data_IF_187188336430
#
_entry.id   IF_187188336430
#
_cell.length_a   1.000
_cell.length_b   1.000
_cell.length_c   1.000
_cell.angle_alpha   90.00
_cell.angle_beta   90.00
_cell.angle_gamma   90.00
#
_symmetry.space_group_name_H-M   'P 1'
#
loop_
_entity.id
_entity.type
_entity.pdbx_description
1 polymer ?
#
# COMPACT_ATOMS: atom_id res chain seq x y z
N UNK A 1 5.95 1.32 9.69
CA UNK A 1 4.70 1.42 8.71
C UNK A 1 4.01 0.00 9.26
N UNK A 2 4.17 -0.70 10.14
CA UNK A 2 3.73 -1.90 10.49
C UNK A 2 2.90 -1.20 11.91
N UNK A 3 3.58 -0.40 12.31
CA UNK A 3 2.93 0.31 13.81
C UNK A 3 1.70 1.72 13.09
N UNK A 4 1.68 1.54 11.94
CA UNK A 4 1.00 3.08 11.49
C UNK A 4 -0.75 2.13 11.32
N UNK A 5 -0.41 0.70 10.74
CA UNK A 5 -1.12 -0.59 9.97
C UNK A 5 -1.74 -1.48 10.52
N UNK A 6 -1.01 -1.82 11.20
CA UNK A 6 -0.83 -3.41 12.14
C UNK A 6 -0.35 -4.52 11.72
N UNK A 7 0.15 -5.62 12.43
CA UNK A 7 0.82 -6.44 12.42
C UNK A 7 0.00 -6.98 10.87
N UNK A 8 0.59 -8.54 10.53
CA UNK A 8 0.34 -8.35 9.47
C UNK A 8 -0.49 -8.13 7.73
N UNK A 9 0.67 -6.86 7.95
CA UNK A 9 0.22 -6.34 6.67
C UNK A 9 1.14 -6.27 5.69
N UNK A 10 2.21 -7.00 6.14
CA UNK A 10 3.20 -6.79 5.40
C UNK A 10 4.45 -5.25 5.27
N UNK A 11 4.29 -4.82 6.35
CA UNK A 11 4.43 -3.02 6.27
C UNK A 11 5.77 -2.86 7.32
N UNK A 12 6.77 -3.71 7.41
CA UNK A 12 7.80 -3.57 8.26
C UNK A 12 8.88 -2.84 7.22
N UNK A 13 9.19 -1.77 8.08
CA UNK A 13 10.05 -0.73 7.18
C UNK A 13 10.88 -0.84 8.11
N UNK A 14 12.01 -1.99 7.19
CA UNK A 14 13.45 -1.79 7.91
C UNK A 14 14.37 -0.73 7.19
N UNK A 15 15.46 -0.26 8.47
CA UNK A 15 16.31 0.47 8.10
C UNK A 15 16.65 1.96 8.20
N UNK A 16 17.60 2.99 8.47
CA UNK A 16 17.66 4.55 8.34
C UNK A 16 16.77 5.21 7.30
N UNK A 17 16.47 6.35 7.54
CA UNK A 17 15.48 7.10 6.30
C UNK A 17 15.94 6.41 5.01
N UNK A 18 16.98 6.75 4.61
CA UNK A 18 17.58 6.71 3.31
C UNK A 18 17.48 5.17 2.49
N UNK A 19 17.50 4.13 3.53
CA UNK A 19 16.62 2.71 3.33
C UNK A 19 15.62 2.70 2.56
N UNK A 20 14.44 3.50 3.66
CA UNK A 20 13.01 3.54 2.98
C UNK A 20 12.57 4.53 1.45
N UNK A 21 13.48 5.26 1.40
CA UNK A 21 13.16 6.12 -0.24
C UNK A 21 12.60 5.11 -1.01
N UNK A 22 13.20 4.07 -1.97
CA UNK A 22 12.35 3.11 -2.31
C UNK A 22 10.63 2.72 -2.53
N UNK A 23 10.68 1.80 -0.91
CA UNK A 23 8.93 2.02 -0.43
C UNK A 23 8.52 2.93 -0.60
N UNK A 24 8.93 4.24 0.00
CA UNK A 24 8.08 5.54 -0.30
C UNK A 24 7.85 5.98 -1.24
N UNK A 25 8.83 6.02 -2.89
CA UNK A 25 8.51 6.50 -4.04
C UNK A 25 7.43 5.34 -4.14
N UNK A 26 7.99 3.77 -4.26
CA UNK A 26 6.51 2.94 -4.64
C UNK A 26 5.26 3.40 -4.26
N UNK A 27 4.92 3.99 -2.83
CA UNK A 27 3.75 4.20 -2.41
C UNK A 27 2.97 5.50 -3.28
N UNK A 28 3.67 6.42 -3.46
CA UNK A 28 3.86 7.34 -4.26
C UNK A 28 3.16 7.39 -5.92
N UNK A 29 3.68 6.08 -6.30
CA UNK A 29 3.15 5.38 -7.79
C UNK A 29 2.33 4.58 -7.11
N UNK A 30 2.03 3.98 -6.53
CA UNK A 30 0.71 3.13 -5.95
C UNK A 30 -0.43 4.53 -6.38
N UNK A 31 -0.48 5.31 -5.05
CA UNK A 31 -1.10 6.32 -4.73
C UNK A 31 -1.36 7.32 -6.26
N UNK A 32 -0.23 7.75 -6.84
CA UNK A 32 -0.47 8.45 -8.70
C UNK A 32 -1.17 7.22 -9.49
N UNK A 33 -1.26 6.27 -9.68
CA UNK A 33 -1.65 5.61 -10.84
C UNK A 33 -3.25 4.91 -10.47
N UNK A 34 -3.44 4.48 -9.26
CA UNK A 34 -4.97 4.02 -8.98
C UNK A 34 -5.35 4.53 -7.80
N UNK A 35 -4.32 4.24 -6.71
CA UNK A 35 -5.42 4.74 -5.45
C UNK A 35 -6.03 5.58 -5.51
N UNK A 36 -5.55 6.97 -5.87
CA UNK A 36 -6.24 8.01 -5.74
C UNK A 36 -7.42 8.25 -6.38
N UNK A 37 -7.84 7.73 -7.78
CA UNK A 37 -8.83 7.95 -7.99
C UNK A 37 -9.94 7.11 -7.33
N UNK A 38 -9.88 5.59 -6.71
CA UNK A 38 -10.21 5.03 -5.70
C UNK A 38 -10.96 5.93 -4.89
N UNK A 39 -10.18 6.57 -4.07
CA UNK A 39 -10.31 7.25 -3.33
C UNK A 39 -11.41 8.70 -3.26
N UNK A 40 -11.21 9.24 -4.15
CA UNK A 40 -11.70 10.35 -4.87
C UNK A 40 -12.90 9.50 -5.32
N UNK A 41 -13.40 8.59 -5.98
CA UNK A 41 -14.54 8.02 -5.94
C UNK A 41 -15.25 7.80 -4.42
N UNK A 42 -14.81 7.20 -3.78
CA UNK A 42 -15.62 7.00 -2.48
C UNK A 42 -15.62 7.40 -2.24
N UNK A 43 -14.86 9.35 -1.96
CA UNK A 43 -15.23 10.42 -1.38
C UNK A 43 -16.25 11.13 -2.05
N UNK A 44 -16.50 10.47 -3.38
CA UNK A 44 -17.69 10.78 -4.21
C UNK A 44 -19.04 10.15 -3.77
N UNK A 45 -18.78 8.99 -3.39
CA UNK A 45 -19.66 8.24 -3.21
C UNK A 45 -20.48 8.47 -1.91
N UNK A 46 -19.23 8.92 -1.00
CA UNK A 46 -20.35 9.39 0.39
C UNK A 46 -20.65 10.95 0.20
N UNK A 47 -20.08 11.77 -1.12
CA UNK A 47 -21.18 12.90 -0.71
C UNK A 47 -22.43 13.02 -1.73
N UNK A 48 -22.54 12.37 -2.95
CA UNK A 48 -23.45 12.49 -3.71
C UNK A 48 -24.38 11.19 -3.75
N UNK A 49 -24.24 9.47 -3.27
CA UNK A 49 -24.66 8.33 -3.20
C UNK A 49 -24.34 8.14 -1.88
N UNK A 50 -25.39 8.37 -1.15
CA UNK A 50 -25.91 7.88 -0.25
C UNK A 50 -24.88 7.13 1.02
N UNK A 51 -23.74 6.91 0.77
CA UNK A 51 -22.48 5.78 1.35
C UNK A 51 -22.15 6.55 2.84
N UNK A 52 -22.49 5.55 3.81
CA UNK A 52 -22.55 6.02 5.21
C UNK A 52 -21.01 5.39 5.21
N UNK A 53 -19.97 5.68 5.45
CA UNK A 53 -18.42 5.29 6.18
C UNK A 53 -18.69 4.50 7.35
N UNK A 54 -19.44 5.32 8.31
CA UNK A 54 -19.37 4.36 9.48
C UNK A 54 -20.68 3.10 9.48
N UNK A 55 -21.45 2.68 8.72
CA UNK A 55 -22.57 2.04 8.16
C UNK A 55 -21.92 0.46 8.19
N UNK A 56 -21.33 -0.41 8.74
CA UNK A 56 -20.22 -1.72 8.34
C UNK A 56 -21.29 -2.48 7.11
N UNK A 57 -22.57 -2.29 6.80
CA UNK A 57 -23.36 -2.86 6.14
C UNK A 57 -22.70 -2.12 4.71
N UNK A 58 -22.64 -0.93 4.21
CA UNK A 58 -22.66 -0.30 3.56
C UNK A 58 -20.65 -0.78 3.10
N UNK A 59 -19.81 -0.30 4.26
CA UNK A 59 -18.16 -1.17 4.06
C UNK A 59 -18.38 -2.84 3.28
N UNK A 60 -19.36 -3.47 3.68
CA UNK A 60 -18.91 -4.47 3.20
C UNK A 60 -19.47 -4.90 2.00
N UNK A 61 -20.26 -4.29 1.51
CA UNK A 61 -21.25 -3.77 -0.39
C UNK A 61 -20.24 -3.47 -0.84
N UNK A 62 -19.30 -2.00 -0.17
CA UNK A 62 -18.41 -1.63 -1.08
C UNK A 62 -17.26 -2.41 -1.13
N UNK A 63 -17.10 -3.66 -0.34
CA UNK A 63 -15.88 -5.17 -0.58
C UNK A 63 -16.00 -5.72 -1.49
N UNK A 64 -17.78 -6.06 -1.44
CA UNK A 64 -18.53 -7.10 -2.73
C UNK A 64 -18.10 -6.23 -3.95
N UNK A 65 -18.36 -5.22 -4.17
CA UNK A 65 -18.48 -4.66 -5.49
C UNK A 65 -17.29 -4.52 -5.94
N UNK A 66 -16.45 -3.76 -5.39
CA UNK A 66 -14.98 -3.21 -5.68
C UNK A 66 -13.72 -3.83 -5.14
N UNK A 67 -13.45 -4.63 -4.78
CA UNK A 67 -12.22 -5.32 -4.42
C UNK A 67 -11.87 -5.86 -5.18
N UNK A 68 -12.66 -6.74 -5.77
CA UNK A 68 -12.08 -7.16 -7.38
C UNK A 68 -11.82 -6.64 -8.02
N UNK A 69 -11.98 -5.17 -8.41
CA UNK A 69 -11.48 -4.19 -9.16
C UNK A 69 -10.33 -3.35 -8.64
N UNK A 70 -10.16 -3.19 -7.35
CA UNK A 70 -8.82 -2.56 -6.75
C UNK A 70 -7.65 -3.82 -6.80
N UNK A 71 -8.10 -4.87 -6.83
CA UNK A 71 -6.93 -6.17 -6.83
C UNK A 71 -6.59 -6.43 -8.56
N UNK A 72 -7.50 -6.16 -9.09
CA UNK A 72 -7.26 -5.92 -10.48
C UNK A 72 -6.19 -4.97 -10.77
N UNK A 73 -6.59 -3.77 -10.44
CA UNK A 73 -5.76 -2.60 -10.54
C UNK A 73 -4.20 -3.10 -9.55
N UNK A 74 -4.35 -3.66 -8.77
CA UNK A 74 -3.16 -3.86 -8.11
C UNK A 74 -2.37 -4.88 -8.61
N UNK A 75 -2.67 -5.58 -9.52
CA UNK A 75 -1.99 -6.97 -10.36
C UNK A 75 -1.65 -5.99 -11.63
N UNK A 76 -2.29 -5.30 -12.16
CA UNK A 76 -1.80 -4.37 -13.34
C UNK A 76 -0.93 -3.54 -12.96
N UNK A 77 -0.73 -2.72 -11.84
CA UNK A 77 0.24 -1.55 -11.51
C UNK A 77 1.71 -2.62 -11.19
N UNK A 78 1.51 -4.00 -10.72
CA UNK A 78 2.53 -4.94 -9.99
C UNK A 78 3.13 -5.43 -11.80
N UNK A 79 2.57 -5.66 -12.72
CA UNK A 79 2.69 -6.37 -13.93
C UNK A 79 3.83 -5.23 -14.36
N UNK A 80 3.17 -4.01 -14.90
CA UNK A 80 3.71 -2.46 -15.72
C UNK A 80 5.21 -1.99 -14.39
N UNK A 81 4.58 -2.35 -13.04
CA UNK A 81 5.66 -2.25 -12.19
C UNK A 81 6.97 -2.32 -12.36
N UNK A 82 6.89 -4.11 -12.56
CA UNK A 82 8.08 -4.96 -12.76
C UNK A 82 8.75 -5.28 -14.18
N UNK A 83 7.98 -4.59 -15.22
CA UNK A 83 8.36 -4.12 -16.51
C UNK A 83 8.92 -2.80 -16.56
N UNK A 84 9.10 -1.95 -16.22
CA UNK A 84 9.26 -0.92 -16.32
C UNK A 84 10.75 -0.56 -16.04
N UNK A 85 11.39 0.30 -17.26
CA UNK A 85 13.10 0.08 -17.20
C UNK A 85 13.20 1.46 -15.42
N UNK A 86 13.92 0.69 -15.18
CA UNK A 86 14.99 1.71 -14.03
C UNK A 86 16.12 2.39 -15.05
N UNK A 87 15.90 3.67 -14.68
CA UNK A 87 17.26 4.56 -15.42
C UNK A 87 18.49 4.62 -14.23
N UNK A 88 19.67 4.11 -14.72
CA UNK A 88 20.67 4.25 -13.68
C UNK A 88 22.16 3.29 -14.98
N UNK A 89 22.86 4.04 -14.38
CA UNK A 89 23.99 3.40 -15.02
C UNK A 89 24.51 2.22 -13.93
N UNK A 90 24.02 1.97 -13.12
CA UNK A 90 23.97 0.06 -12.66
C UNK A 90 23.28 -0.71 -12.94
N UNK A 91 21.82 -0.37 -13.04
CA UNK A 91 20.78 -0.80 -13.90
C UNK A 91 20.72 -0.96 -15.36
N UNK A 92 21.25 -0.26 -16.36
CA UNK A 92 21.32 -0.22 -17.23
C UNK A 92 20.27 0.06 -18.41
N UNK A 93 19.30 0.27 -17.69
CA UNK A 93 17.99 0.67 -18.24
C UNK A 93 17.38 -0.64 -17.71
N UNK A 94 17.37 -1.67 -17.76
CA UNK A 94 16.82 -2.78 -17.06
C UNK A 94 15.40 -2.97 -15.99
N UNK A 95 14.41 -3.68 -16.66
CA UNK A 95 13.37 -3.24 -15.95
C UNK A 95 13.66 -4.12 -14.30
N UNK A 96 12.72 -4.12 -13.13
CA UNK A 96 13.38 -5.06 -11.92
C UNK A 96 12.95 -6.67 -12.36
N UNK A 97 12.23 -6.77 -13.15
CA UNK A 97 12.35 -8.76 -13.76
C UNK A 97 13.40 -8.97 -14.77
N UNK A 98 14.00 -8.02 -15.66
CA UNK A 98 15.26 -8.35 -15.77
C UNK A 98 16.19 -8.39 -15.19
N UNK A 99 16.52 -7.81 -14.15
CA UNK A 99 17.41 -7.44 -12.92
C UNK A 99 16.92 -8.80 -12.00
N UNK A 100 16.20 -9.02 -11.36
CA UNK A 100 15.93 -10.18 -10.98
C UNK A 100 16.38 -11.48 -11.77
N UNK A 101 15.67 -11.91 -13.17
CA UNK A 101 16.22 -12.81 -13.64
C UNK A 101 17.78 -12.88 -13.92
N UNK A 102 18.37 -11.84 -14.34
CA UNK A 102 19.79 -11.67 -14.26
C UNK A 102 20.61 -12.25 -13.08
N UNK A 103 20.12 -11.65 -12.16
CA UNK A 103 20.17 -12.08 -10.45
C UNK A 103 20.29 -13.33 -10.07
N UNK A 104 19.33 -13.87 -10.02
CA UNK A 104 18.65 -15.76 -10.42
C UNK A 104 19.83 -16.22 -11.31
N UNK A 105 20.21 -15.80 -12.56
CA UNK A 105 21.55 -16.40 -13.28
C UNK A 105 22.18 -16.40 -13.08
N UNK A 106 22.99 -14.77 -12.82
CA UNK A 106 24.70 -15.10 -12.04
C UNK A 106 24.72 -15.09 -10.52
N UNK A 107 23.83 -15.20 -9.74
CA UNK A 107 24.16 -15.23 -8.64
C UNK A 107 23.44 -16.59 -7.99
N UNK A 108 22.45 -17.17 -8.75
CA UNK A 108 21.76 -18.53 -8.31
C UNK A 108 20.46 -18.11 -7.44
N UNK A 109 19.96 -19.18 -7.34
CA UNK A 109 18.36 -19.13 -6.90
C UNK A 109 18.73 -19.15 -4.83
N UNK A 110 18.03 -18.33 -4.52
CA UNK A 110 18.12 -18.71 -3.19
C UNK A 110 16.52 -20.21 -2.79
N UNK A 111 17.28 -21.46 -2.24
CA UNK A 111 16.45 -22.22 -2.65
C UNK A 111 15.67 -22.64 -1.11
N UNK A 112 16.54 -21.82 -0.15
CA UNK A 112 16.57 -22.33 1.28
C UNK A 112 16.59 -20.59 1.69
N UNK A 113 15.69 -20.40 2.41
CA UNK A 113 15.32 -19.03 3.25
C UNK A 113 16.15 -19.23 4.60
N UNK A 114 17.49 -19.61 4.51
CA UNK A 114 18.49 -20.12 5.69
C UNK A 114 19.04 -18.59 6.56
N UNK A 115 18.78 -17.93 6.17
CA UNK A 115 18.80 -16.31 6.48
C UNK A 115 17.49 -15.37 7.39
N UNK A 116 16.12 -16.31 7.14
CA UNK A 116 14.98 -15.85 7.10
C UNK A 116 14.98 -15.62 8.42
N UNK A 117 15.51 -15.69 9.47
CA UNK A 117 15.63 -15.67 11.16
C UNK A 117 17.13 -14.50 11.55
N UNK A 118 17.41 -14.10 10.38
CA UNK A 118 18.91 -13.46 10.29
C UNK A 118 18.49 -11.94 10.64
N UNK A 119 18.95 -11.13 11.94
CA UNK A 119 19.04 -9.83 11.15
C UNK A 119 19.50 -9.03 10.51
N UNK A 120 18.76 -8.22 9.80
CA UNK A 120 19.54 -7.88 8.26
C UNK A 120 20.37 -6.51 8.55
N UNK A 121 20.46 -5.78 10.10
CA UNK A 121 21.60 -5.40 10.21
C UNK A 121 23.04 -6.00 10.32
N UNK A 122 22.89 -7.45 10.38
CA UNK A 122 23.95 -8.67 10.58
C UNK A 122 24.59 -8.70 9.36
N UNK A 123 23.45 -8.76 8.29
CA UNK A 123 23.21 -9.39 6.82
C UNK A 123 24.03 -8.16 6.31
N UNK A 124 23.69 -7.04 6.41
CA UNK A 124 24.41 -5.55 5.82
C UNK A 124 26.15 -5.41 7.03
N UNK A 125 26.18 -5.31 7.88
CA UNK A 125 27.46 -5.79 8.61
C UNK A 125 28.31 -6.85 7.87
N UNK A 126 28.30 -7.67 7.63
CA UNK A 126 29.15 -8.90 7.03
C UNK A 126 28.97 -8.95 5.65
N UNK A 127 27.77 -9.33 4.48
CA UNK A 127 27.35 -9.19 3.79
C UNK A 127 26.98 -8.04 2.73
N UNK A 128 27.09 -6.81 3.18
CA UNK A 128 26.63 -5.79 2.54
C UNK A 128 27.50 -5.59 1.06
N UNK A 129 27.03 -4.61 0.18
CA UNK A 129 27.87 -4.49 -1.50
C UNK A 129 28.53 -3.11 -1.03
N UNK A 130 28.16 -2.81 0.22
CA UNK A 130 28.43 -1.41 0.57
C UNK A 130 29.89 -2.04 0.98
N UNK A 131 31.16 -1.67 0.57
CA UNK A 131 32.62 -1.59 1.33
C UNK A 131 32.59 -0.90 2.63
N UNK A 132 33.30 -1.38 3.04
CA UNK A 132 33.76 -1.02 4.99
C UNK A 132 33.69 0.28 5.54
N UNK A 133 33.05 0.36 6.21
CA UNK A 133 32.25 1.54 6.80
C UNK A 133 33.57 2.30 6.66
N UNK A 134 33.79 3.46 5.75
CA UNK A 134 34.80 4.37 5.83
C UNK A 134 34.59 5.23 7.50
N UNK A 135 35.11 5.23 8.52
CA UNK A 135 35.02 5.67 9.74
C UNK A 135 35.25 7.32 9.60
N UNK A 136 34.16 8.56 8.67
CA UNK A 136 34.29 9.74 9.07
C UNK A 136 35.41 10.64 9.90
N UNK A 137 36.53 11.43 9.81
CA UNK A 137 36.56 11.90 10.43
C UNK A 137 35.85 12.93 10.79
N UNK A 138 35.75 13.58 12.19
CA UNK A 138 34.98 14.51 12.95
C UNK A 138 35.22 15.80 11.94
N UNK A 139 35.66 16.15 10.81
CA UNK A 139 35.38 17.28 10.25
C UNK A 139 35.15 17.20 8.65
N UNK A 140 34.69 15.73 8.01
CA UNK A 140 34.69 15.88 6.70
C UNK A 140 33.19 15.99 6.39
N UNK A 141 33.14 17.36 5.62
CA UNK A 141 31.90 17.77 5.38
C UNK A 141 31.64 16.41 3.71
N UNK A 142 30.41 16.31 3.97
CA UNK A 142 30.00 15.54 2.76
C UNK A 142 29.69 15.95 0.89
N UNK A 143 30.63 16.96 0.68
CA UNK A 143 31.06 17.39 -0.42
C UNK A 143 32.38 16.77 -1.07
N UNK A 144 32.40 15.92 -2.01
CA UNK A 144 33.07 15.17 -2.17
C UNK A 144 34.24 15.77 -3.02
N UNK A 145 35.67 15.54 -2.05
CA UNK A 145 36.86 16.25 -2.35
C UNK A 145 37.27 15.22 -3.66
N UNK A 146 37.72 15.47 -4.31
CA UNK A 146 38.49 14.28 -5.73
C UNK A 146 39.97 13.90 -5.02
N UNK A 147 40.33 12.72 -5.55
CA UNK A 147 41.44 12.32 -4.55
C UNK A 147 42.95 12.46 -5.34
N UNK A 148 43.33 13.92 -5.34
CA UNK A 148 44.52 13.91 -5.93
C UNK A 148 45.54 15.24 -5.18
N UNK A 149 45.28 15.17 -3.99
CA UNK A 149 46.66 15.20 -3.04
C UNK A 149 46.79 14.20 -1.89
N UNK A 150 47.34 13.34 -2.46
CA UNK A 150 48.06 12.64 -1.78
C UNK A 150 49.58 13.32 -1.29
N UNK A 151 49.76 13.49 -0.65
CA UNK A 151 51.26 14.29 0.05
C UNK A 151 51.31 12.98 1.13
N UNK A 152 52.55 12.58 0.65
CA UNK A 152 53.20 11.39 1.80
C UNK A 152 53.23 11.68 3.39
N UNK A 153 52.98 10.63 4.05
CA UNK A 153 53.56 10.28 5.14
C UNK A 153 53.19 9.17 5.78
N UNK A 154 54.64 8.49 5.99
CA UNK A 154 54.73 7.33 6.37
C UNK A 154 54.59 7.02 7.84
N UNK A 155 53.29 5.58 8.21
CA UNK A 155 54.14 5.08 9.53
C UNK A 155 53.93 3.41 9.18
N UNK A 156 54.96 2.59 9.64
CA UNK A 156 54.28 1.13 9.67
C UNK A 156 54.08 0.90 10.68
N UNK A 157 52.70 0.22 11.16
CA UNK A 157 52.82 -0.82 12.28
C UNK A 157 51.93 -1.77 11.95
N UNK A 158 52.91 -2.98 11.99
CA UNK A 158 52.64 -4.54 12.07
C UNK A 158 51.88 -4.81 13.60
N UNK A 159 50.46 -5.26 13.56
CA UNK A 159 50.17 -5.83 14.67
C UNK A 159 49.60 -6.88 14.12
N UNK A 160 49.97 -8.26 14.00
CA UNK A 160 49.19 -9.54 14.42
C UNK A 160 48.23 -9.92 15.40
N UNK A 161 46.81 -9.93 14.93
CA UNK A 161 45.94 -10.24 16.29
C UNK A 161 45.23 -11.38 15.58
N UNK A 162 44.66 -12.39 15.80
CA UNK A 162 44.65 -13.29 16.70
C UNK A 162 43.16 -13.45 16.29
N UNK A 163 42.60 -14.29 15.94
CA UNK A 163 41.29 -15.21 15.48
C UNK A 163 40.75 -15.64 16.86
N UNK A 164 40.08 -15.18 17.58
CA UNK A 164 38.77 -15.49 18.58
C UNK A 164 37.82 -14.48 18.76
N UNK A 165 36.62 -15.18 17.71
CA UNK A 165 35.52 -14.51 17.85
C UNK A 165 35.02 -15.07 19.11
N UNK A 166 34.24 -13.88 19.83
CA UNK A 166 34.28 -14.02 21.46
C UNK A 166 32.48 -14.22 21.22
N UNK A 167 32.11 -15.50 21.65
CA UNK A 167 30.89 -16.29 21.47
C UNK A 167 30.08 -15.45 22.66
N UNK A 168 30.36 -14.42 23.35
CA UNK A 168 29.61 -13.15 24.38
C UNK A 168 29.19 -12.36 23.57
N UNK A 169 28.82 -12.01 22.40
CA UNK A 169 28.35 -10.55 22.16
C UNK A 169 26.69 -10.97 21.43
N UNK A 170 26.14 -12.45 21.31
CA UNK A 170 25.06 -13.22 21.54
C UNK A 170 23.83 -12.42 22.73
N UNK A 171 24.59 -12.74 23.73
CA UNK A 171 24.02 -12.56 25.10
C UNK A 171 23.51 -11.11 25.55
N UNK A 172 22.85 -10.57 24.98
CA UNK A 172 22.16 -9.17 25.72
C UNK A 172 21.54 -8.49 24.23
N UNK A 173 22.37 -9.28 22.71
CA UNK A 173 21.34 -8.84 21.49
C UNK A 173 20.40 -8.63 21.03
N UNK A 174 19.31 -9.05 21.63
CA UNK A 174 17.81 -9.26 21.56
C UNK A 174 17.47 -7.88 22.69
N UNK A 175 18.10 -7.89 24.17
CA UNK A 175 17.75 -6.79 24.82
C UNK A 175 18.11 -5.30 24.59
N UNK A 176 19.27 -5.14 23.30
CA UNK A 176 19.43 -4.21 23.23
C UNK A 176 18.41 -3.76 21.67
N UNK A 177 18.17 -4.87 20.72
CA UNK A 177 17.56 -4.76 20.09
C UNK A 177 15.78 -4.48 20.71
N UNK A 178 15.79 -4.71 21.56
CA UNK A 178 14.20 -4.50 22.17
C UNK A 178 13.81 -2.78 22.29
N UNK A 179 15.42 -2.62 23.46
CA UNK A 179 15.88 -0.91 23.81
C UNK A 179 15.79 0.05 22.98
N UNK A 180 16.68 -0.28 21.55
CA UNK A 180 16.54 0.32 20.19
C UNK A 180 15.14 0.42 19.58
N UNK A 181 14.17 -0.23 19.67
CA UNK A 181 12.85 -0.81 19.17
C UNK A 181 11.98 -0.23 19.67
N UNK A 182 12.15 0.58 21.25
CA UNK A 182 10.96 0.88 21.92
C UNK A 182 10.50 2.07 22.00
N UNK A 183 11.58 3.18 21.42
CA UNK A 183 11.49 4.62 20.72
C UNK A 183 10.61 4.61 19.74
N UNK A 184 10.55 3.64 19.03
CA UNK A 184 10.35 3.42 17.67
C UNK A 184 9.11 3.34 17.27
N UNK A 185 7.66 2.22 18.54
CA UNK A 185 6.92 1.76 18.40
C UNK A 185 5.85 2.84 19.41
N UNK A 186 5.37 4.00 18.60
CA UNK A 186 4.49 5.11 19.26
C UNK A 186 2.96 4.99 19.08
N UNK A 187 2.65 4.33 18.46
CA UNK A 187 0.97 4.53 18.26
C UNK A 187 0.38 3.01 17.69
N UNK A 188 -0.89 3.63 19.05
CA UNK A 188 -1.59 2.37 19.17
C UNK A 188 -2.60 1.84 17.89
N UNK A 189 -2.17 0.68 17.01
CA UNK A 189 -3.10 0.21 15.75
C UNK A 189 -4.30 1.32 15.82
N UNK A 190 -4.39 0.98 14.26
CA UNK A 190 -5.88 1.94 13.66
C UNK A 190 -6.49 1.15 13.75
N UNK A 191 -7.43 1.37 14.27
CA UNK A 191 -8.82 0.16 14.16
C UNK A 191 -9.30 0.48 12.93
N UNK A 192 -9.14 -0.39 12.18
CA UNK A 192 -9.91 -0.75 10.70
C UNK A 192 -11.53 -0.83 10.90
N UNK A 193 -11.84 -0.04 10.28
CA UNK A 193 -13.93 -0.34 10.63
C UNK A 193 -14.41 -1.53 10.02
N UNK A 194 -15.02 -2.09 10.74
CA UNK A 194 -15.51 -3.30 10.62
C UNK A 194 -16.47 -3.52 9.57
N UNK A 195 -16.98 -4.06 8.69
CA UNK A 195 -17.54 -4.72 7.57
C UNK A 195 -18.30 -5.77 8.11
N UNK A 196 -19.84 -6.08 8.11
CA UNK A 196 -20.52 -7.12 8.31
C UNK A 196 -21.47 -7.46 7.50
N UNK A 197 -21.47 -8.58 7.47
CA UNK A 197 -22.68 -8.91 6.13
C UNK A 197 -23.98 -9.15 6.57
N UNK A 198 -24.96 -7.95 6.18
CA UNK A 198 -26.26 -7.21 6.61
C UNK A 198 -26.72 -8.72 6.33
N UNK A 199 -26.69 -9.77 5.89
CA UNK A 199 -27.85 -11.34 5.60
C UNK A 199 -27.05 -12.09 6.55
N UNK A 200 -28.26 -12.77 7.96
CA UNK A 200 -27.67 -13.59 8.57
C UNK A 200 -28.13 -14.87 8.04
N UNK A 201 -28.49 -15.12 6.41
CA UNK A 201 -28.52 -16.04 6.05
C UNK A 201 -27.89 -16.37 4.92
N UNK A 202 -26.95 -17.51 4.09
CA UNK A 202 -26.55 -17.12 2.51
C UNK A 202 -27.31 -17.54 1.50
N UNK A 203 -28.86 -17.56 1.91
CA UNK A 203 -29.71 -17.44 1.01
C UNK A 203 -30.42 -15.56 0.75
N UNK A 204 -30.00 -14.73 2.02
CA UNK A 204 -30.11 -12.99 1.35
C UNK A 204 -29.06 -12.65 0.56
N UNK A 205 -27.69 -13.33 0.73
CA UNK A 205 -26.61 -13.24 -0.28
C UNK A 205 -27.17 -13.23 -1.85
N UNK A 206 -27.50 -14.70 -1.94
CA UNK A 206 -27.32 -15.29 -2.77
C UNK A 206 -28.74 -14.26 -3.44
N UNK A 207 -30.17 -13.81 -3.22
CA UNK A 207 -31.30 -13.32 -3.41
C UNK A 207 -30.51 -11.69 -3.73
N UNK A 208 -29.31 -11.07 -2.97
CA UNK A 208 -29.56 -9.72 -3.67
C UNK A 208 -28.41 -9.83 -4.50
N UNK A 209 -27.66 -11.27 -5.22
CA UNK A 209 -26.84 -11.34 -6.28
C UNK A 209 -27.48 -11.10 -7.67
N UNK A 210 -28.47 -12.37 -7.67
CA UNK A 210 -29.64 -12.56 -8.16
C UNK A 210 -30.33 -10.98 -8.42
N UNK A 211 -30.72 -10.60 -7.76
CA UNK A 211 -31.69 -9.30 -7.94
C UNK A 211 -30.92 -8.26 -8.90
N UNK A 212 -29.70 -7.85 -8.28
CA UNK A 212 -28.75 -7.41 -8.52
C UNK A 212 -27.95 -7.12 -10.35
N UNK A 213 -28.20 -8.62 -10.39
CA UNK A 213 -27.75 -9.39 -11.76
C UNK A 213 -28.63 -8.94 -12.95
N UNK A 214 -30.49 -8.92 -12.53
CA UNK A 214 -31.36 -8.66 -12.96
C UNK A 214 -31.34 -7.04 -13.55
N UNK A 215 -31.35 -6.08 -12.08
CA UNK A 215 -31.30 -4.75 -11.95
C UNK A 215 -30.50 -4.25 -12.91
N UNK A 216 -29.50 -4.86 -13.28
CA UNK A 216 -28.14 -4.34 -14.21
C UNK A 216 -28.18 -4.76 -14.97
N UNK A 217 -28.84 -5.65 -15.47
CA UNK A 217 -29.48 -6.19 -17.24
C UNK A 217 -30.14 -5.59 -17.34
N UNK A 218 -31.33 -4.97 -16.64
CA UNK A 218 -32.44 -4.15 -17.36
C UNK A 218 -32.23 -2.84 -16.93
N UNK A 219 -30.97 -2.34 -17.00
CA UNK A 219 -30.27 -0.79 -16.33
C UNK A 219 -31.38 -0.25 -15.67
N UNK A 220 -32.25 -0.58 -14.91
CA UNK A 220 -33.01 -0.12 -13.52
C UNK A 220 -32.36 0.63 -12.78
N UNK A 221 -32.57 2.09 -12.61
CA UNK A 221 -31.52 3.33 -11.85
C UNK A 221 -32.73 3.73 -11.28
N UNK A 222 -32.31 3.23 -9.89
CA UNK A 222 -33.51 3.96 -8.70
C UNK A 222 -33.29 5.45 -7.87
N UNK A 223 -34.40 5.80 -8.29
CA UNK A 223 -34.39 7.09 -7.68
C UNK A 223 -33.70 7.52 -6.50
N UNK A 224 -33.52 8.70 -5.96
CA UNK A 224 -32.97 9.53 -4.96
C UNK A 224 -31.72 8.83 -4.92
N UNK A 225 -30.99 8.22 -5.60
CA UNK A 225 -28.98 8.07 -5.30
C UNK A 225 -28.53 9.30 -6.07
N UNK A 226 -29.03 10.15 -6.89
CA UNK A 226 -28.02 10.91 -6.75
C UNK A 226 -27.39 10.41 -8.41
N UNK A 227 -27.99 9.71 -9.37
CA UNK A 227 -27.78 8.90 -10.58
C UNK A 227 -28.14 9.17 -11.46
N UNK A 228 -29.79 9.95 -11.77
CA UNK A 228 -30.54 10.21 -12.63
C UNK A 228 -30.37 11.83 -12.75
N UNK A 229 -30.20 12.04 -14.51
CA UNK A 229 -30.22 13.28 -14.80
C UNK A 229 -31.12 14.40 -14.05
N UNK A 230 -32.04 14.33 -14.05
CA UNK A 230 -32.96 14.88 -12.69
C UNK A 230 -32.72 15.14 -11.58
N UNK A 231 -31.38 14.45 -10.93
CA UNK A 231 -30.78 14.41 -9.68
C UNK A 231 -29.79 15.47 -9.68
N UNK A 232 -29.35 15.98 -10.61
CA UNK A 232 -28.02 16.42 -10.56
C UNK A 232 -28.51 17.60 -10.41
N UNK A 233 -27.40 18.31 -9.64
CA UNK A 233 -27.29 20.03 -9.10
C UNK A 233 -26.77 20.57 -10.90
N UNK A 234 -25.81 19.98 -11.43
CA UNK A 234 -25.51 20.91 -12.78
C UNK A 234 -26.31 19.97 -14.33
N UNK A 235 -26.26 20.29 -15.04
CA UNK A 235 -26.65 19.24 -16.25
C UNK A 235 -25.85 18.24 -17.04
N UNK A 236 -24.77 18.32 -16.12
CA UNK A 236 -23.53 16.52 -15.92
C UNK A 236 -23.55 16.24 -14.79
N UNK A 237 -23.01 14.79 -15.33
CA UNK A 237 -22.52 13.52 -14.10
C UNK A 237 -21.22 14.47 -13.75
N UNK A 238 -20.99 15.10 -12.43
CA UNK A 238 -19.39 15.22 -11.72
C UNK A 238 -18.14 14.73 -12.41
N UNK A 239 -17.23 14.99 -13.27
CA UNK A 239 -15.84 14.97 -13.57
C UNK A 239 -15.26 14.42 -12.56
N UNK A 240 -14.72 15.57 -11.49
CA UNK A 240 -14.02 16.30 -10.35
C UNK A 240 -14.54 15.79 -9.04
N UNK A 241 -13.18 14.62 -8.41
CA UNK A 241 -13.35 15.42 -6.70
C UNK A 241 -12.66 15.83 -6.47
N UNK A 242 -12.53 16.48 -5.12
CA UNK A 242 -11.07 17.40 -4.28
C UNK A 242 -10.94 15.55 -2.79
N UNK A 243 -10.03 15.62 -3.20
CA UNK A 243 -9.30 14.76 -1.48
C UNK A 243 -8.45 15.56 -0.97
N UNK A 244 -8.32 15.73 -0.12
CA UNK A 244 -7.22 16.03 1.67
C UNK A 244 -6.22 14.93 1.30
N UNK A 245 -5.18 15.68 0.87
CA UNK A 245 -3.97 14.49 0.83
C UNK A 245 -2.68 15.54 1.01
N UNK A 246 -1.97 14.49 2.00
CA UNK A 246 -0.70 14.96 2.95
C UNK A 246 -1.36 15.59 4.43
N UNK A 247 -0.26 15.78 5.21
CA UNK A 247 -0.40 15.84 6.63
C UNK A 247 -0.86 17.07 7.18
N UNK A 248 -1.01 18.56 5.76
CA UNK A 248 -0.86 19.85 6.30
C UNK A 248 -2.38 20.14 5.28
N UNK A 249 -3.21 19.12 4.94
CA UNK A 249 -4.61 18.85 4.60
C UNK A 249 -4.53 19.62 3.09
N UNK A 250 -3.50 19.58 1.97
CA UNK A 250 -3.00 20.01 0.81
C UNK A 250 -4.61 19.22 0.36
N UNK A 251 -5.40 20.32 -0.47
CA UNK A 251 -6.58 19.56 -1.49
C UNK A 251 -5.55 19.43 -2.90
N UNK A 252 -6.63 17.81 -3.44
CA UNK A 252 -5.86 17.71 -4.73
C UNK A 252 -7.08 17.14 -5.32
N UNK A 253 -7.32 17.61 -6.22
CA UNK A 253 -8.83 17.76 -7.28
C UNK A 253 -7.99 16.41 -8.35
N UNK A 254 -9.00 15.40 -8.38
CA UNK A 254 -8.92 14.32 -9.12
C UNK A 254 -9.84 14.08 -10.31
N UNK A 255 -9.24 14.06 -11.72
CA UNK A 255 -10.03 13.67 -12.52
C UNK A 255 -10.86 12.31 -12.39
N UNK A 256 -11.99 11.79 -12.57
CA UNK A 256 -12.74 10.66 -12.59
C UNK A 256 -13.94 10.46 -13.64
N UNK A 257 -12.97 10.06 -14.81
CA UNK A 257 -14.19 10.01 -16.21
C UNK A 257 -15.01 9.76 -16.12
N UNK A 258 -16.14 10.10 -17.00
CA UNK A 258 -17.91 9.61 -16.68
C UNK A 258 -17.91 8.01 -17.10
N UNK A 259 -17.20 7.92 -18.39
CA UNK A 259 -17.18 6.30 -18.86
C UNK A 259 -16.81 5.03 -17.57
N UNK A 260 -16.00 5.78 -17.14
CA UNK A 260 -15.55 4.67 -16.22
C UNK A 260 -15.80 4.56 -14.87
N UNK A 261 -16.67 5.70 -14.02
CA UNK A 261 -16.92 5.54 -12.80
C UNK A 261 -18.12 5.88 -12.63
N UNK A 262 -18.94 6.74 -13.48
CA UNK A 262 -20.73 6.46 -13.49
C UNK A 262 -21.50 5.48 -13.53
N UNK A 263 -20.48 4.33 -14.30
CA UNK A 263 -21.24 2.76 -13.84
C UNK A 263 -21.21 2.41 -13.15
N UNK A 264 -19.60 2.36 -12.22
CA UNK A 264 -19.75 2.06 -10.80
C UNK A 264 -20.46 2.73 -9.63
N UNK A 265 -20.63 4.12 -9.98
CA UNK A 265 -21.57 4.82 -9.46
C UNK A 265 -23.01 4.11 -9.36
N UNK A 266 -23.72 3.65 -10.34
CA UNK A 266 -24.82 3.24 -10.83
C UNK A 266 -25.41 1.82 -9.98
N UNK A 267 -23.73 0.74 -10.48
CA UNK A 267 -23.62 -0.09 -9.86
C UNK A 267 -23.95 -0.13 -8.22
N UNK A 268 -23.03 0.95 -7.48
CA UNK A 268 -23.32 1.21 -6.33
C UNK A 268 -25.00 1.44 -6.08
N UNK A 269 -25.39 1.95 -6.39
CA UNK A 269 -26.62 3.14 -6.01
C UNK A 269 -27.42 1.41 -6.41
N UNK A 270 -27.09 0.51 -7.34
CA UNK A 270 -29.04 -0.57 -7.80
C UNK A 270 -28.67 -0.96 -6.06
N UNK A 271 -26.98 -1.85 -6.29
CA UNK A 271 -26.89 -2.52 -4.76
C UNK A 271 -27.52 -2.32 -3.69
N UNK A 272 -27.04 -0.93 -3.55
CA UNK A 272 -27.63 -0.24 -1.66
C UNK A 272 -29.10 -0.26 -1.84
N UNK A 273 -29.89 0.03 -3.03
CA UNK A 273 -31.25 0.01 -3.17
C UNK A 273 -31.80 -1.12 -3.06
N UNK A 274 -31.10 -2.24 -3.77
CA UNK A 274 -31.92 -4.12 -3.60
C UNK A 274 -31.54 -4.57 -1.88
N UNK A 275 -29.89 -4.12 -1.52
CA UNK A 275 -30.06 -4.64 -0.17
C UNK A 275 -30.84 -3.75 0.56
N UNK A 276 -31.15 -2.42 1.19
CA UNK A 276 -32.07 -1.94 1.55
C UNK A 276 -33.28 -2.49 1.55
N UNK A 277 -33.84 -2.51 0.23
CA UNK A 277 -35.33 -3.15 0.30
C UNK A 277 -35.07 -4.91 0.98
N UNK A 278 -34.10 -5.26 0.42
CA UNK A 278 -34.18 -7.24 1.33
C UNK A 278 -34.19 -7.06 2.75
N UNK A 279 -33.67 -6.08 3.48
CA UNK A 279 -33.36 -5.77 4.49
C UNK A 279 -34.86 -5.63 5.33
N UNK A 280 -35.15 -4.29 4.33
CA UNK A 280 -36.72 -4.18 4.98
C UNK A 280 -37.92 -5.13 4.87
N UNK A 281 -37.38 -5.76 4.07
CA UNK A 281 -38.30 -7.23 3.45
C UNK A 281 -38.70 -8.06 4.78
N UNK A 282 -37.17 -8.63 5.08
CA UNK A 282 -36.90 -9.45 6.35
C UNK A 282 -36.96 -8.60 7.84
N UNK A 283 -36.77 -7.57 7.99
CA UNK A 283 -37.65 -7.29 9.44
C UNK A 283 -38.89 -7.08 9.29
N UNK A 284 -39.76 -6.39 8.23
CA UNK A 284 -41.17 -7.10 7.84
C UNK A 284 -41.75 -8.53 8.62
N UNK A 285 -41.05 -9.65 7.90
CA UNK A 285 -41.52 -11.00 8.66
C UNK A 285 -41.32 -11.30 10.11
N UNK A 286 -40.15 -10.64 10.67
CA UNK A 286 -39.93 -10.68 11.91
C UNK A 286 -40.87 -10.28 12.91
N UNK A 287 -41.48 -9.28 12.64
CA UNK A 287 -42.65 -8.57 13.42
C UNK A 287 -44.02 -9.23 13.20
N UNK A 288 -44.54 -9.96 11.92
CA UNK A 288 -45.42 -10.82 12.30
C UNK A 288 -45.79 -12.54 13.19
#
# INVERSE_FOLDING_TARGET
>A
MIMHRGPNRASFMWGSSTRNTRIEHLWVEVGTQFARRWRAFFTRLGRLHSLDRKNPYHLWLLHRLFLSDINADCVEFQAQWNAHPIAGRETKNRSPADLRFLGQTTQGIYTEDTLEDIHPDTLDRYYSTHGPEQQRHPNATGAGHPVDEREDEHDESDSESDDTEPEDELEGLAEQIAVDQARNIRHKPIKVARSHNPFDTAEGEQKLHKILQDVAFHGIQPPNYGILPSEWDDEFYPEEETIKFGTRGTQLKITLPVDIWYPRAVQWAQALDVMSRILLDDEAKDDE
#
